data_IF_274560159506
#
_entry.id   IF_274560159506
#
_cell.length_a   1.000
_cell.length_b   1.000
_cell.length_c   1.000
_cell.angle_alpha   90.00
_cell.angle_beta   90.00
_cell.angle_gamma   90.00
#
_symmetry.space_group_name_H-M   'P 1'
#
loop_
_entity.id
_entity.type
_entity.pdbx_description
1 polymer ?
#
# COMPACT_ATOMS: atom_id res chain seq x y z
N UNK A 1 21.68 -15.20 16.70
CA UNK A 1 20.99 -15.51 16.40
C UNK A 1 20.25 -13.92 15.75
N UNK A 2 20.87 -13.36 14.21
CA UNK A 2 20.04 -12.05 13.80
C UNK A 2 18.23 -12.06 14.20
N UNK A 3 17.76 -11.08 15.26
CA UNK A 3 16.68 -10.96 15.24
C UNK A 3 16.14 -10.68 13.83
N UNK A 4 14.68 -11.09 12.97
CA UNK A 4 13.98 -10.65 12.48
C UNK A 4 13.65 -9.78 12.23
N UNK A 5 13.57 -8.58 11.54
CA UNK A 5 12.77 -7.35 11.26
C UNK A 5 11.65 -7.58 11.21
N UNK A 6 11.44 -6.28 12.15
CA UNK A 6 10.02 -6.09 12.28
C UNK A 6 8.67 -5.38 12.34
N UNK A 7 7.88 -5.56 10.91
CA UNK A 7 6.94 -4.26 10.84
C UNK A 7 5.58 -4.09 11.75
N UNK A 8 4.82 -2.84 11.49
CA UNK A 8 3.99 -2.58 11.98
C UNK A 8 2.72 -2.80 10.75
N UNK A 9 1.74 -3.73 10.95
CA UNK A 9 0.35 -3.50 10.17
C UNK A 9 -0.62 -2.83 10.99
N UNK A 10 -0.81 -1.43 9.75
CA UNK A 10 -2.13 -0.46 10.50
C UNK A 10 -3.68 -1.30 11.01
N UNK A 11 -3.41 -2.00 11.10
CA UNK A 11 -4.75 -3.17 11.30
C UNK A 11 -4.66 -4.65 12.77
N UNK A 12 -5.55 -4.20 13.35
CA UNK A 12 -5.70 -4.88 14.33
C UNK A 12 -5.75 -6.59 13.68
N UNK A 13 -6.99 -6.91 12.99
CA UNK A 13 -6.71 -8.28 12.66
C UNK A 13 -7.18 -7.85 10.78
N UNK A 14 -5.60 -7.92 10.31
CA UNK A 14 -5.76 -8.08 9.14
C UNK A 14 -5.99 -9.75 7.96
N UNK A 15 -6.75 -9.56 6.94
CA UNK A 15 -6.73 -10.59 6.33
C UNK A 15 -5.62 -11.48 6.64
N UNK A 16 -6.30 -12.95 6.72
CA UNK A 16 -4.90 -13.83 6.39
C UNK A 16 -3.90 -13.80 5.93
N UNK A 17 -4.38 -13.27 4.31
CA UNK A 17 -3.15 -13.38 2.92
C UNK A 17 -2.20 -12.92 3.33
N UNK A 18 -2.23 -11.18 3.96
CA UNK A 18 -1.00 -10.59 4.43
C UNK A 18 -0.15 -10.88 5.21
N UNK A 19 -0.70 -12.10 6.41
CA UNK A 19 0.13 -12.34 7.10
C UNK A 19 1.01 -13.60 6.57
N UNK A 20 0.63 -14.45 5.71
CA UNK A 20 1.20 -15.14 4.75
C UNK A 20 1.95 -14.99 4.11
N UNK A 21 1.99 -13.58 3.52
CA UNK A 21 3.07 -12.83 2.57
C UNK A 21 4.03 -12.99 3.52
N UNK A 22 3.83 -11.93 4.59
CA UNK A 22 5.01 -11.18 5.16
C UNK A 22 5.88 -12.37 5.62
N UNK A 23 4.75 -13.39 5.98
CA UNK A 23 5.93 -15.22 6.51
C UNK A 23 6.83 -15.39 5.67
N UNK A 24 6.04 -15.73 4.47
CA UNK A 24 6.83 -16.02 3.21
C UNK A 24 8.18 -15.29 2.99
N UNK A 25 7.76 -13.95 2.87
CA UNK A 25 9.20 -12.78 2.98
C UNK A 25 10.79 -12.78 4.21
N UNK A 26 9.75 -13.29 4.95
CA UNK A 26 10.74 -13.27 6.45
C UNK A 26 10.91 -12.49 7.37
N UNK A 27 10.04 -11.70 7.21
CA UNK A 27 9.76 -10.39 8.37
C UNK A 27 8.80 -10.46 9.45
N UNK A 28 9.08 -10.15 10.73
CA UNK A 28 8.16 -10.81 11.50
C UNK A 28 7.50 -9.12 11.57
N UNK A 29 5.98 -9.44 12.62
CA UNK A 29 4.84 -8.41 12.45
C UNK A 29 4.02 -8.19 13.87
N UNK A 30 3.47 -6.89 14.16
CA UNK A 30 2.50 -6.93 15.10
C UNK A 30 1.30 -6.49 13.90
N UNK A 31 -0.27 -6.58 14.63
CA UNK A 31 -0.92 -5.63 14.14
C UNK A 31 -1.21 -4.50 15.24
N UNK A 32 -1.74 -3.58 14.84
CA UNK A 32 -2.19 -2.38 16.10
C UNK A 32 -1.86 -1.30 14.98
N UNK A 33 -3.06 0.09 15.52
CA UNK A 33 -3.37 0.66 15.01
C UNK A 33 -3.29 2.49 15.94
N UNK A 34 -2.50 2.19 17.08
CA UNK A 34 -2.41 2.86 18.42
C UNK A 34 -0.98 3.07 18.82
N UNK A 35 -0.03 2.47 18.06
CA UNK A 35 1.37 2.47 18.18
C UNK A 35 1.71 3.91 18.29
N UNK A 36 2.21 4.49 19.37
CA UNK A 36 2.64 5.89 19.33
C UNK A 36 4.13 5.84 19.18
N UNK A 37 5.36 5.22 19.22
CA UNK A 37 6.52 4.86 18.38
C UNK A 37 6.78 3.87 17.68
N UNK A 38 7.66 4.01 16.23
CA UNK A 38 8.27 3.56 15.38
C UNK A 38 9.61 3.02 16.00
N UNK A 39 10.11 2.78 16.97
CA UNK A 39 11.48 2.37 17.51
C UNK A 39 11.49 1.10 17.94
N UNK A 40 10.35 0.33 18.16
CA UNK A 40 10.35 -1.44 17.56
C UNK A 40 9.83 -2.09 16.21
N UNK A 41 9.96 -0.93 15.26
CA UNK A 41 9.78 -1.95 13.79
C UNK A 41 10.49 -0.85 12.76
N UNK A 42 10.41 -1.68 12.28
CA UNK A 42 12.01 -1.84 10.88
C UNK A 42 11.05 -1.50 9.29
N UNK A 43 9.93 -1.11 9.26
CA UNK A 43 8.69 -0.88 8.38
C UNK A 43 7.19 -0.58 8.51
N UNK A 44 6.28 -0.48 8.02
CA UNK A 44 5.04 0.17 8.06
C UNK A 44 4.32 -0.68 6.67
N UNK A 45 3.20 -1.66 7.09
CA UNK A 45 2.08 -1.85 5.94
C UNK A 45 0.57 -1.50 6.09
N UNK A 46 0.38 -0.54 5.09
CA UNK A 46 -0.58 0.39 4.77
C UNK A 46 -2.24 -1.02 4.01
N UNK A 47 -2.72 -1.52 5.16
CA UNK A 47 -3.41 -2.68 4.37
C UNK A 47 -4.84 -2.27 3.41
N UNK A 48 -5.63 -2.90 2.85
CA UNK A 48 -6.85 -2.93 2.09
C UNK A 48 -7.96 -2.56 3.03
N UNK A 49 -8.13 -2.12 2.67
CA UNK A 49 -9.70 -1.19 3.70
C UNK A 49 -11.11 -0.40 2.94
N UNK A 50 -11.99 -0.03 3.62
CA UNK A 50 -13.06 1.14 3.01
C UNK A 50 -12.57 2.21 2.56
N UNK A 51 -13.31 3.37 2.48
CA UNK A 51 -13.04 4.24 1.61
C UNK A 51 -12.28 5.59 2.43
N UNK A 52 -11.54 6.24 2.06
CA UNK A 52 -10.59 7.43 3.06
C UNK A 52 -11.53 8.23 3.16
N UNK A 53 -11.41 9.07 4.37
CA UNK A 53 -12.60 10.50 4.35
C UNK A 53 -12.55 11.18 3.26
N UNK A 54 -13.22 11.77 2.71
CA UNK A 54 -13.50 12.81 1.79
C UNK A 54 -12.50 13.84 2.39
N UNK A 55 -13.26 14.57 3.10
CA UNK A 55 -12.43 15.96 3.83
C UNK A 55 -10.84 15.79 3.18
N UNK A 56 -9.94 14.90 3.24
CA UNK A 56 -8.87 14.63 3.07
C UNK A 56 -8.03 15.37 1.91
N UNK A 57 -8.93 14.47 1.06
CA UNK A 57 -8.79 15.17 -0.79
C UNK A 57 -9.96 15.88 -1.59
N UNK A 58 -9.85 16.83 -0.52
CA UNK A 58 -10.74 17.98 -1.03
C UNK A 58 -12.46 17.92 -1.27
N UNK A 59 -13.02 16.90 -1.27
CA UNK A 59 -14.17 16.21 -1.56
C UNK A 59 -15.14 16.55 -0.79
N UNK A 60 -16.43 16.79 -0.97
CA UNK A 60 -17.71 16.65 -0.09
C UNK A 60 -17.76 14.95 0.26
N UNK A 61 -18.40 14.82 1.61
CA UNK A 61 -18.95 13.41 1.75
C UNK A 61 -19.89 13.17 1.95
N UNK A 62 -20.19 12.44 0.65
CA UNK A 62 -21.28 11.80 0.09
C UNK A 62 -21.25 10.28 0.64
N UNK A 63 -22.26 9.54 0.65
CA UNK A 63 -22.31 8.01 1.28
C UNK A 63 -21.03 7.37 1.27
N UNK A 64 -19.94 7.49 2.13
CA UNK A 64 -18.74 6.78 2.16
C UNK A 64 -18.51 5.93 3.84
N UNK A 65 -18.21 4.99 3.39
CA UNK A 65 -17.53 3.82 4.34
C UNK A 65 -16.13 4.10 5.27
N UNK A 66 -16.19 5.95 5.15
CA UNK A 66 -14.86 6.03 5.23
C UNK A 66 -14.97 6.27 7.31
N UNK A 67 -13.79 6.41 7.90
CA UNK A 67 -13.35 6.78 9.58
C UNK A 67 -12.68 7.54 9.43
N UNK A 68 -12.91 8.46 9.85
CA UNK A 68 -12.01 9.64 9.65
C UNK A 68 -10.69 9.90 10.94
N UNK A 69 -11.27 8.94 12.36
CA UNK A 69 -10.59 8.86 13.31
C UNK A 69 -8.89 7.56 12.53
N UNK A 70 -9.57 6.58 11.98
CA UNK A 70 -8.55 5.44 11.21
C UNK A 70 -7.71 6.43 10.43
N UNK A 71 -8.60 7.04 9.58
CA UNK A 71 -7.48 7.91 8.19
C UNK A 71 -6.50 8.57 9.76
N UNK A 72 -6.95 9.41 10.39
CA UNK A 72 -6.00 10.52 11.29
C UNK A 72 -5.25 9.30 11.97
N UNK A 73 -5.27 8.36 12.50
CA UNK A 73 -4.15 7.80 13.03
C UNK A 73 -3.23 7.19 11.84
N UNK A 74 -3.73 6.43 10.69
CA UNK A 74 -2.73 5.89 9.83
C UNK A 74 -1.91 7.57 8.58
N UNK A 75 -2.11 8.47 8.81
CA UNK A 75 -1.38 9.72 8.53
C UNK A 75 -0.75 9.86 9.54
N UNK A 76 -1.09 9.90 10.47
CA UNK A 76 0.38 10.21 12.24
C UNK A 76 1.31 8.63 11.97
N UNK A 77 1.02 7.77 11.56
CA UNK A 77 2.09 6.46 11.44
C UNK A 77 2.92 7.09 10.33
N UNK A 78 2.40 7.37 9.13
CA UNK A 78 3.09 7.45 7.77
C UNK A 78 3.60 8.40 7.75
N UNK A 79 3.36 9.58 8.46
CA UNK A 79 4.37 10.87 9.45
C UNK A 79 5.68 10.18 10.03
N UNK A 80 5.42 9.68 10.74
CA UNK A 80 6.28 9.16 11.72
C UNK A 80 7.28 8.04 11.20
N UNK A 81 6.61 6.93 10.12
CA UNK A 81 8.02 6.08 9.39
C UNK A 81 8.74 6.99 8.27
N UNK A 82 7.38 8.01 7.84
CA UNK A 82 8.58 8.65 6.27
C UNK A 82 9.43 9.52 7.17
N UNK A 83 9.43 9.80 8.17
CA UNK A 83 10.23 11.15 8.82
C UNK A 83 11.62 10.65 9.49
N UNK A 84 11.56 9.33 9.46
CA UNK A 84 12.66 8.08 10.44
C UNK A 84 13.15 7.37 9.15
N UNK A 85 12.70 7.65 7.74
CA UNK A 85 13.14 7.01 6.26
C UNK A 85 12.59 5.49 6.48
N UNK A 86 11.87 5.39 7.31
CA UNK A 86 11.46 3.30 7.43
C UNK A 86 10.85 2.95 5.90
N UNK A 87 10.80 2.22 5.85
CA UNK A 87 9.91 1.64 4.53
C UNK A 87 8.39 1.36 5.11
N UNK A 88 7.68 1.82 3.80
CA UNK A 88 6.60 1.89 4.23
C UNK A 88 5.70 1.36 2.73
N UNK A 89 5.07 0.08 2.95
CA UNK A 89 4.21 -0.31 1.62
C UNK A 89 2.52 -0.18 1.96
N UNK A 90 2.62 0.54 0.85
CA UNK A 90 0.73 0.61 0.74
C UNK A 90 0.26 -0.15 -0.31
N UNK A 91 -1.02 -1.02 -0.10
CA UNK A 91 -1.63 -1.81 -0.74
C UNK A 91 -3.01 -1.54 -0.99
N UNK A 92 -3.92 -1.32 -1.86
CA UNK A 92 -5.12 -1.18 -2.38
C UNK A 92 -5.53 0.00 -1.44
N UNK A 93 -6.51 0.18 -0.28
CA UNK A 93 -6.58 1.94 0.32
C UNK A 93 -4.96 2.68 0.95
N UNK A 94 -4.18 1.54 0.89
CA UNK A 94 -2.55 1.86 1.45
C UNK A 94 -2.18 2.71 0.53
N UNK A 95 -2.60 2.36 -1.06
CA UNK A 95 -1.78 3.06 -1.88
C UNK A 95 -2.65 4.76 -2.05
N UNK A 96 -3.74 4.52 -2.11
CA UNK A 96 -4.48 5.13 -2.02
C UNK A 96 -4.66 6.72 -0.69
N UNK A 97 -4.27 6.17 0.60
CA UNK A 97 -3.91 6.67 1.62
C UNK A 97 -2.39 7.41 1.45
N UNK A 98 -1.42 6.63 0.79
CA UNK A 98 -0.18 7.56 0.57
C UNK A 98 -0.49 8.40 -0.36
N UNK A 99 -1.22 8.38 -1.36
CA UNK A 99 -1.22 9.44 -2.12
C UNK A 99 -1.67 10.44 -1.92
N UNK A 100 -3.01 10.11 -1.16
CA UNK A 100 -3.87 11.51 -0.34
C UNK A 100 -2.94 11.77 0.59
N UNK A 101 -1.72 11.69 1.44
CA UNK A 101 -1.16 11.93 2.60
C UNK A 101 -0.27 13.08 1.55
N UNK A 102 0.44 12.65 0.69
CA UNK A 102 1.21 13.64 0.02
C UNK A 102 0.67 14.25 -1.52
N UNK A 103 -0.50 14.55 -1.05
CA UNK A 103 -1.46 16.07 -1.94
C UNK A 103 -1.79 15.55 -2.86
N UNK A 104 -1.92 14.23 -3.39
CA UNK A 104 -3.11 13.73 -4.69
C UNK A 104 -4.51 13.57 -3.82
N UNK A 105 -4.70 13.21 -5.38
CA UNK A 105 -6.53 13.25 -4.89
C UNK A 105 -7.35 11.86 -5.25
N UNK A 106 -8.42 11.41 -5.11
CA UNK A 106 -8.91 10.39 -5.40
C UNK A 106 -10.29 10.69 -5.76
N UNK A 107 -10.83 9.30 -6.95
CA UNK A 107 -12.12 9.66 -7.77
C UNK A 107 -12.75 7.82 -7.69
N UNK A 108 -14.19 8.05 -7.89
CA UNK A 108 -14.65 6.86 -8.18
C UNK A 108 -14.11 6.29 -9.28
N UNK A 109 -13.73 4.66 -9.61
CA UNK A 109 -13.51 4.42 -10.94
C UNK A 109 -15.13 2.89 -11.20
N UNK A 110 -14.86 2.87 -12.45
CA UNK A 110 -15.77 1.52 -12.99
C UNK A 110 -15.03 0.67 -13.17
N UNK A 111 -15.55 -0.86 -12.89
CA UNK A 111 -15.26 -2.11 -13.71
C UNK A 111 -13.46 -2.69 -12.68
N UNK A 112 -13.17 -2.07 -11.60
CA UNK A 112 -11.97 -2.32 -10.49
C UNK A 112 -12.74 -2.70 -9.91
N UNK A 113 -14.16 -3.42 -9.50
CA UNK A 113 -14.67 -3.81 -8.18
C UNK A 113 -14.88 -5.45 -8.62
N UNK A 114 -14.71 -6.12 -8.12
CA UNK A 114 -14.82 -7.89 -8.22
C UNK A 114 -16.01 -7.99 -7.67
N UNK A 115 -16.53 -9.46 -6.90
CA UNK A 115 -17.56 -9.57 -6.28
C UNK A 115 -17.10 -10.25 -4.71
N UNK A 116 -17.08 -10.62 -3.59
CA UNK A 116 -16.95 -11.53 -2.38
C UNK A 116 -16.08 -12.46 -3.08
N UNK A 117 -15.94 -12.69 -4.01
CA UNK A 117 -15.35 -14.50 -4.15
C UNK A 117 -14.36 -14.52 -5.28
N UNK A 118 -14.44 -13.61 -6.20
CA UNK A 118 -13.61 -13.34 -7.59
C UNK A 118 -12.49 -11.77 -7.85
N UNK A 119 -11.58 -11.63 -7.55
CA UNK A 119 -10.99 -10.37 -8.60
C UNK A 119 -11.49 -10.17 -9.43
N UNK A 120 -11.63 -8.92 -10.51
CA UNK A 120 -11.06 -8.73 -12.06
C UNK A 120 -9.98 -8.57 -11.71
N UNK A 121 -9.37 -8.45 -13.25
CA UNK A 121 -8.03 -8.64 -13.31
C UNK A 121 -7.71 -7.70 -14.52
N UNK A 122 -6.66 -6.84 -14.65
CA UNK A 122 -6.15 -5.24 -15.76
C UNK A 122 -5.37 -6.12 -16.17
N UNK A 123 -4.49 -5.74 -17.52
CA UNK A 123 -3.19 -5.84 -18.28
C UNK A 123 -2.82 -4.42 -17.70
N UNK A 124 -1.45 -4.55 -17.18
CA UNK A 124 -0.34 -3.44 -16.87
C UNK A 124 0.36 -2.97 -17.75
N UNK A 125 0.49 -1.45 -18.10
CA UNK A 125 1.68 -0.87 -18.55
C UNK A 125 2.68 -0.57 -17.45
N UNK A 126 3.36 -0.75 -17.51
CA UNK A 126 4.15 -0.94 -16.43
C UNK A 126 5.87 0.00 -16.65
N UNK A 127 6.31 0.66 -15.72
CA UNK A 127 7.24 1.21 -15.97
C UNK A 127 8.74 0.61 -16.50
N UNK A 128 9.33 1.71 -17.38
CA UNK A 128 10.63 1.04 -17.51
C UNK A 128 11.66 0.47 -16.55
N UNK A 129 11.54 1.21 -15.38
CA UNK A 129 12.73 0.78 -14.21
C UNK A 129 11.39 0.89 -12.88
N UNK A 130 12.05 0.32 -11.51
CA UNK A 130 11.71 0.89 -10.27
C UNK A 130 11.16 -1.23 -10.39
N UNK A 131 10.52 -1.50 -8.83
CA UNK A 131 10.10 -2.82 -8.44
C UNK A 131 8.99 -3.43 -9.06
N UNK A 132 7.89 -2.26 -9.97
CA UNK A 132 7.37 -2.99 -10.84
C UNK A 132 7.34 -3.13 -12.44
N UNK A 133 8.17 -2.99 -12.77
CA UNK A 133 8.75 -2.99 -14.05
C UNK A 133 9.04 -3.86 -14.94
N UNK A 134 8.38 -5.14 -14.66
CA UNK A 134 8.35 -6.40 -15.50
C UNK A 134 6.71 -6.93 -15.37
N UNK A 135 6.20 -6.35 -13.97
CA UNK A 135 4.54 -6.89 -13.86
C UNK A 135 3.32 -6.41 -15.10
N UNK A 136 2.98 -7.55 -16.05
CA UNK A 136 2.08 -7.55 -16.92
C UNK A 136 0.81 -7.64 -16.53
N UNK A 137 -0.09 -7.87 -15.14
CA UNK A 137 -1.35 -7.97 -14.63
C UNK A 137 -1.18 -7.73 -12.78
N UNK A 138 -2.69 -7.47 -13.22
CA UNK A 138 -3.04 -7.23 -11.37
C UNK A 138 -4.47 -7.70 -11.45
N UNK A 139 -4.75 -8.05 -10.21
CA UNK A 139 -5.97 -8.26 -9.76
C UNK A 139 -6.48 -6.84 -8.96
N UNK A 140 -7.84 -7.24 -9.25
CA UNK A 140 -8.38 -5.50 -8.54
C UNK A 140 -9.77 -6.06 -7.60
N UNK A 141 -10.02 -5.36 -6.83
CA UNK A 141 -10.96 -5.38 -5.90
C UNK A 141 -11.58 -3.73 -5.17
N UNK A 142 -11.34 -2.76 -5.94
CA UNK A 142 -11.37 -1.33 -5.45
C UNK A 142 -12.61 -0.50 -6.10
N UNK A 143 -13.00 0.88 -5.48
CA UNK A 143 -13.93 1.35 -5.91
C UNK A 143 -13.62 2.83 -6.40
N UNK A 144 -12.31 2.88 -6.23
CA UNK A 144 -11.74 4.63 -5.92
C UNK A 144 -9.88 4.12 -6.41
N UNK A 145 -9.67 5.31 -7.18
CA UNK A 145 -8.17 5.45 -7.52
C UNK A 145 -7.84 6.61 -7.51
N UNK A 146 -6.11 6.50 -7.53
CA UNK A 146 -5.85 8.05 -7.54
C UNK A 146 -6.52 8.64 -9.01
N UNK A 147 -7.05 10.12 -8.98
CA UNK A 147 -7.45 11.17 -9.91
C UNK A 147 -6.19 11.83 -10.60
N UNK A 148 -5.58 12.74 -9.28
CA UNK A 148 -4.62 13.43 -9.22
C UNK A 148 -3.51 12.54 -8.46
N UNK A 149 -2.21 11.86 -9.21
CA UNK A 149 -1.29 11.35 -8.19
C UNK A 149 -0.15 12.64 -7.48
N UNK A 150 -0.05 12.11 -6.53
CA UNK A 150 0.35 13.23 -5.47
C UNK A 150 2.44 13.37 -6.19
N UNK A 151 2.58 14.83 -5.64
CA UNK A 151 3.78 15.54 -6.45
C UNK A 151 5.22 14.24 -5.92
N UNK A 152 6.31 14.00 -6.67
CA UNK A 152 7.38 13.22 -6.49
C UNK A 152 7.23 11.49 -6.87
N UNK A 153 5.82 11.40 -7.08
CA UNK A 153 5.51 9.73 -7.14
C UNK A 153 6.12 9.47 -8.98
N UNK A 154 7.02 8.13 -8.89
CA UNK A 154 7.53 8.03 -10.08
C UNK A 154 7.36 6.59 -9.46
N UNK A 155 8.50 5.69 -10.85
CA UNK A 155 8.15 4.47 -11.44
C UNK A 155 6.28 4.11 -11.59
N UNK A 156 5.63 4.86 -11.95
CA UNK A 156 4.29 4.88 -11.83
C UNK A 156 4.06 3.55 -12.77
N UNK A 157 3.38 2.96 -12.28
CA UNK A 157 2.59 1.29 -13.04
C UNK A 157 0.57 1.93 -13.50
N UNK A 158 0.17 2.01 -14.87
CA UNK A 158 -1.28 2.12 -14.88
C UNK A 158 -1.82 0.69 -15.37
N UNK A 159 -2.84 0.62 -15.49
CA UNK A 159 -3.87 -0.38 -15.85
C UNK A 159 -4.02 0.24 -17.34
N UNK A 160 -4.76 -1.01 -17.92
CA UNK A 160 -5.17 -0.46 -19.78
C UNK A 160 -5.70 0.82 -19.85
N UNK A 161 -6.74 0.87 -18.94
CA UNK A 161 -7.78 1.81 -19.05
C UNK A 161 -7.07 3.24 -18.44
N UNK A 162 -5.94 3.65 -18.02
CA UNK A 162 -5.29 4.52 -17.21
C UNK A 162 -5.31 4.67 -15.94
N UNK A 163 -6.01 3.42 -15.53
CA UNK A 163 -5.98 3.62 -13.52
C UNK A 163 -4.32 3.57 -13.38
N UNK A 164 -4.28 4.24 -11.96
CA UNK A 164 -2.81 4.33 -11.46
C UNK A 164 -3.03 2.93 -10.68
N UNK A 165 -2.36 1.64 -10.73
CA UNK A 165 -1.81 0.37 -10.28
C UNK A 165 -0.76 0.58 -9.74
N UNK A 166 -0.14 1.62 -9.12
CA UNK A 166 1.31 1.13 -8.16
C UNK A 166 2.40 2.55 -8.64
N UNK A 167 3.33 3.27 -7.44
CA UNK A 167 4.04 4.26 -7.73
C UNK A 167 5.07 3.70 -6.49
N UNK A 168 5.90 4.73 -6.76
CA UNK A 168 6.86 4.66 -5.95
C UNK A 168 7.00 6.25 -5.31
N UNK A 169 7.29 6.36 -3.90
CA UNK A 169 7.90 7.61 -3.38
C UNK A 169 9.62 7.87 -2.53
N UNK A 170 10.14 8.43 -3.22
CA UNK A 170 11.23 7.94 -2.72
C UNK A 170 11.91 6.39 -3.12
N UNK A 171 13.37 6.20 -2.34
CA UNK A 171 13.84 4.43 -2.28
C UNK A 171 13.06 3.93 -1.13
N UNK A 172 12.07 4.02 -0.37
CA UNK A 172 11.65 3.51 0.64
C UNK A 172 9.86 3.40 0.84
N UNK A 173 9.36 4.42 0.07
CA UNK A 173 7.61 4.28 -0.35
C UNK A 173 7.10 3.34 -1.59
N UNK A 174 6.53 2.67 -1.08
CA UNK A 174 6.02 1.29 -2.31
C UNK A 174 4.82 1.61 -2.03
N UNK A 175 3.67 1.65 -3.17
CA UNK A 175 2.04 1.55 -3.41
C UNK A 175 1.78 0.97 -4.47
N UNK A 176 1.05 -0.19 -4.39
CA UNK A 176 0.16 -0.95 -5.38
C UNK A 176 -1.19 -0.66 -4.75
N UNK A 177 -2.32 -0.57 -5.86
CA UNK A 177 -3.73 -0.53 -6.02
C UNK A 177 -4.31 -2.32 -5.45
N UNK A 178 -3.23 -3.25 -6.61
CA UNK A 178 -4.05 -4.40 -6.50
C UNK A 178 -3.13 -4.79 -5.41
N UNK A 179 -3.96 -6.32 -4.85
CA UNK A 179 -3.40 -7.02 -3.86
C UNK A 179 -2.77 -8.31 -4.65
N UNK A 180 -1.05 -8.19 -3.81
CA UNK A 180 0.00 -9.11 -4.23
C UNK A 180 -0.14 -10.22 -3.48
N UNK A 181 -1.02 -10.52 -2.09
CA UNK A 181 -0.55 -11.33 -1.37
C UNK A 181 -2.61 -12.37 -1.97
N UNK A 182 -3.02 -11.90 -2.69
CA UNK A 182 -3.91 -12.76 -3.42
C UNK A 182 -3.28 -13.17 -4.65
N UNK A 183 -2.24 -12.85 -5.28
CA UNK A 183 -2.01 -12.92 -6.71
C UNK A 183 -1.01 -14.76 -6.67
N UNK A 184 -0.13 -14.82 -8.11
CA UNK A 184 0.79 -15.73 -8.01
C UNK A 184 1.99 -15.13 -7.32
N UNK A 185 2.40 -16.35 -7.01
CA UNK A 185 4.11 -15.93 -6.23
C UNK A 185 4.88 -15.09 -6.82
N UNK A 186 5.39 -15.34 -8.10
CA UNK A 186 6.10 -14.66 -9.05
C UNK A 186 5.50 -12.51 -8.54
N UNK A 187 3.92 -12.12 -8.28
CA UNK A 187 3.54 -10.92 -8.12
C UNK A 187 4.24 -10.31 -6.97
N UNK A 188 3.95 -11.99 -5.98
CA UNK A 188 4.07 -11.59 -4.49
C UNK A 188 6.03 -10.77 -4.26
N UNK A 189 6.57 -12.22 -4.49
CA UNK A 189 7.51 -11.75 -4.42
C UNK A 189 8.01 -10.32 -5.19
N UNK A 190 7.97 -10.12 -6.57
CA UNK A 190 8.16 -9.10 -6.93
C UNK A 190 7.62 -7.76 -5.43
N UNK A 191 6.39 -7.18 -5.16
CA UNK A 191 5.98 -6.25 -4.60
C UNK A 191 6.52 -6.49 -2.91
N UNK A 192 6.28 -7.61 -2.50
CA UNK A 192 6.51 -7.91 -1.08
C UNK A 192 8.06 -8.04 -0.57
N UNK A 193 8.97 -8.82 -1.84
CA UNK A 193 10.66 -8.86 -1.57
C UNK A 193 10.91 -7.50 -1.83
N UNK A 194 10.47 -6.60 -2.28
CA UNK A 194 10.82 -5.10 -2.82
C UNK A 194 10.76 -4.30 -1.70
N UNK A 195 9.90 -5.07 -0.92
CA UNK A 195 9.57 -4.09 0.63
C UNK A 195 10.54 -4.89 1.61
N UNK A 196 10.68 -5.72 1.96
CA UNK A 196 11.69 -6.50 2.45
C UNK A 196 12.52 -6.49 2.66
N UNK A 197 13.41 -6.19 0.99
CA UNK A 197 15.03 -5.99 0.39
C UNK A 197 15.10 -4.29 1.47
N UNK A 198 14.04 -3.60 1.39
CA UNK A 198 14.39 -1.92 1.87
C UNK A 198 14.38 -2.10 3.72
N UNK A 199 13.07 -2.75 4.11
CA UNK A 199 13.02 -3.35 5.48
C UNK A 199 14.59 -3.77 6.27
N UNK A 200 15.21 -4.85 5.43
CA UNK A 200 16.43 -5.66 5.71
C UNK A 200 18.20 -4.79 5.36
N UNK A 201 17.53 -3.62 4.88
CA UNK A 201 18.39 -2.79 4.36
C UNK A 201 18.94 -1.67 5.68
N UNK A 202 17.65 -1.30 5.76
CA UNK A 202 17.72 -0.51 7.21
C UNK A 202 18.13 -0.99 8.50
N UNK A 203 17.26 -2.31 8.40
CA UNK A 203 17.67 -2.76 9.93
C UNK A 203 19.20 -3.40 9.92
N UNK A 204 19.84 -3.23 8.92
CA UNK A 204 21.16 -3.57 9.03
C UNK A 204 22.35 -2.19 9.21
N UNK A 205 21.64 -0.88 9.21
CA UNK A 205 22.55 0.18 9.55
C UNK A 205 22.44 0.65 10.94
#
# INVERSE_FOLDING_TARGET
>A
MNKRPKILISRYNPPKSYLKALDFVGLDYDCAFDKNTTDEYDGLLLVGGGDIYPFFYGKRIEFSSANLLKDAVEFNLIEKFYNNRLPILGICRGLQLLNVYFGGTLKNVQFHQGNFKTDVHHDLISPKSGFLKNLTRANSNHRQCADNLCDNAHDVCFSSDGVVEGFTLDKNVFAVQFHPERMELSTLITVYGAFANAVNSYANL
#
